data_IF_357312008834
#
_entry.id   IF_357312008834
#
_cell.length_a   1.000
_cell.length_b   1.000
_cell.length_c   1.000
_cell.angle_alpha   90.00
_cell.angle_beta   90.00
_cell.angle_gamma   90.00
#
_symmetry.space_group_name_H-M   'P 1'
#
loop_
_entity.id
_entity.type
_entity.pdbx_description
1 polymer ?
#
# COMPACT_ATOMS: atom_id res chain seq x y z
N UNK A 1 -14.42 -3.62 8.48
CA UNK A 1 -13.56 -4.05 7.22
C UNK A 1 -14.41 -4.55 6.20
N UNK A 2 -14.15 -4.30 5.30
CA UNK A 2 -14.88 -5.23 4.06
C UNK A 2 -13.68 -6.06 3.67
N UNK A 3 -14.22 -7.11 3.26
CA UNK A 3 -12.95 -7.97 2.53
C UNK A 3 -12.22 -7.30 1.45
N UNK A 4 -12.85 -6.22 0.48
CA UNK A 4 -12.57 -5.21 -0.68
C UNK A 4 -11.43 -4.55 0.02
N UNK A 5 -11.82 -4.09 1.45
CA UNK A 5 -10.67 -3.15 1.76
C UNK A 5 -9.39 -3.59 2.46
N UNK A 6 -9.51 -4.76 2.97
CA UNK A 6 -8.25 -5.76 2.95
C UNK A 6 -7.55 -6.20 1.65
N UNK A 7 -8.14 -6.53 0.65
CA UNK A 7 -7.59 -6.48 -0.68
C UNK A 7 -6.81 -5.34 -1.07
N UNK A 8 -7.51 -4.54 -1.24
CA UNK A 8 -7.03 -3.19 -1.12
C UNK A 8 -5.15 -3.16 -0.43
N UNK A 9 -5.81 -2.78 0.87
CA UNK A 9 -4.60 -2.66 1.98
C UNK A 9 -3.38 -4.12 1.85
N UNK A 10 -3.68 -4.78 1.25
CA UNK A 10 -3.00 -6.36 1.28
C UNK A 10 -2.07 -5.56 -0.35
N UNK A 11 -2.96 -5.16 -1.48
CA UNK A 11 -2.36 -4.62 -3.01
C UNK A 11 -1.87 -3.78 -2.32
N UNK A 12 -1.74 -2.21 -1.84
CA UNK A 12 -0.92 -1.28 -1.70
C UNK A 12 0.37 -1.55 -0.62
N UNK A 13 0.37 -2.63 0.21
CA UNK A 13 1.30 -2.93 0.63
C UNK A 13 2.75 -3.96 0.10
N UNK A 14 1.93 -4.74 -0.63
CA UNK A 14 2.82 -5.59 -1.43
C UNK A 14 3.62 -4.79 -2.36
N UNK A 15 2.83 -3.91 -2.81
CA UNK A 15 3.56 -2.81 -4.07
C UNK A 15 4.65 -1.91 -3.65
N UNK A 16 4.25 -1.13 -1.54
CA UNK A 16 4.75 -0.80 -1.09
C UNK A 16 6.45 -1.39 -0.55
N UNK A 17 6.36 -3.34 -0.62
CA UNK A 17 6.90 -3.81 -0.06
C UNK A 17 8.14 -4.27 -1.68
N UNK A 18 7.84 -4.35 -2.57
CA UNK A 18 8.43 -4.55 -3.99
C UNK A 18 9.07 -3.32 -4.17
N UNK A 19 8.94 -2.15 -4.44
CA UNK A 19 9.10 -0.61 -5.08
C UNK A 19 9.93 -0.24 -3.82
N UNK A 20 9.67 -0.38 -2.52
CA UNK A 20 10.23 0.92 -1.12
C UNK A 20 9.76 2.04 -1.36
N UNK A 21 10.09 3.11 -1.58
CA UNK A 21 9.21 4.09 -2.18
C UNK A 21 8.31 4.83 -2.80
N UNK A 22 7.18 4.95 -2.57
CA UNK A 22 6.57 5.67 -3.80
C UNK A 22 5.98 6.74 -3.52
N UNK A 23 5.25 7.78 -4.28
CA UNK A 23 4.01 8.44 -3.98
C UNK A 23 2.85 7.99 -4.25
N UNK A 24 1.89 8.67 -3.32
CA UNK A 24 0.19 8.35 -3.44
C UNK A 24 -0.24 7.99 -5.39
N UNK A 25 0.17 9.67 -6.06
CA UNK A 25 0.07 9.42 -7.64
C UNK A 25 0.47 8.01 -8.05
N UNK A 26 1.82 7.76 -8.10
CA UNK A 26 2.10 6.64 -9.01
C UNK A 26 1.95 5.56 -7.61
N UNK A 27 1.12 4.95 -6.19
CA UNK A 27 0.72 4.08 -6.32
C UNK A 27 -0.80 3.95 -6.91
N UNK A 28 -1.62 5.19 -7.20
CA UNK A 28 -2.74 4.87 -7.75
C UNK A 28 -2.63 4.51 -9.28
N UNK A 29 -1.94 5.69 -10.03
CA UNK A 29 -1.26 4.75 -11.56
C UNK A 29 -0.87 3.15 -11.32
N UNK A 30 -0.18 2.66 -10.81
CA UNK A 30 -0.07 1.07 -10.33
C UNK A 30 -1.30 0.36 -10.01
N UNK A 31 -1.62 0.86 -9.36
CA UNK A 31 -2.74 -0.15 -8.95
C UNK A 31 -4.03 0.21 -9.67
N UNK A 32 -3.99 0.89 -10.32
CA UNK A 32 -5.41 1.48 -11.50
C UNK A 32 -5.11 0.57 -12.49
N UNK A 33 -3.73 0.98 -13.00
CA UNK A 33 -3.14 0.10 -14.44
C UNK A 33 -3.29 -1.26 -13.97
N UNK A 34 -3.08 -1.79 -13.47
CA UNK A 34 -3.34 -3.77 -13.17
C UNK A 34 -4.48 -3.72 -13.04
N UNK A 35 -5.83 -3.19 -12.52
CA UNK A 35 -7.08 -3.66 -12.53
C UNK A 35 -7.32 -2.92 -13.67
N UNK A 36 -7.58 -2.57 -14.30
CA UNK A 36 -8.42 -2.09 -15.68
C UNK A 36 -9.67 -1.38 -15.10
N UNK A 37 -9.71 -0.95 -14.05
CA UNK A 37 -10.73 -0.17 -13.89
C UNK A 37 -10.61 0.91 -13.47
N UNK A 38 -11.17 1.84 -13.16
CA UNK A 38 -10.64 3.34 -12.87
C UNK A 38 -11.21 3.08 -11.41
N UNK A 39 -10.13 2.47 -10.55
CA UNK A 39 -10.36 2.86 -9.20
C UNK A 39 -9.96 4.37 -8.57
N UNK A 40 -11.24 4.09 -7.79
CA UNK A 40 -11.57 5.74 -7.24
C UNK A 40 -10.02 6.31 -6.46
N UNK A 41 -9.13 7.18 -6.52
CA UNK A 41 -8.02 7.52 -5.81
C UNK A 41 -8.57 7.33 -3.84
N UNK A 42 -9.48 7.80 -3.83
CA UNK A 42 -10.28 7.87 -2.55
C UNK A 42 -10.46 6.14 -1.50
N UNK A 43 -10.66 5.24 -2.06
CA UNK A 43 -9.85 4.28 -1.94
C UNK A 43 -8.58 3.80 -1.25
N UNK A 44 -7.15 3.51 -2.32
CA UNK A 44 -6.04 3.92 -2.71
C UNK A 44 -5.81 4.77 -0.99
N UNK A 45 -5.71 6.17 -1.13
CA UNK A 45 -5.68 6.65 -0.03
C UNK A 45 -6.16 6.45 1.37
N UNK A 46 -7.37 6.02 1.59
CA UNK A 46 -7.89 5.47 3.06
C UNK A 46 -6.85 3.94 2.87
N UNK A 47 -6.79 3.27 2.09
CA UNK A 47 -5.72 1.71 2.28
C UNK A 47 -4.33 2.44 3.28
N UNK A 48 -4.09 3.19 2.61
CA UNK A 48 -2.40 3.76 2.80
C UNK A 48 -2.40 4.21 4.17
N UNK A 49 -3.89 5.36 4.51
CA UNK A 49 -3.90 5.73 5.61
C UNK A 49 -3.92 4.55 6.63
N UNK A 50 -5.15 3.36 6.35
CA UNK A 50 -5.00 2.28 7.69
C UNK A 50 -3.27 1.79 7.40
N UNK A 51 -2.94 1.55 6.47
CA UNK A 51 -1.43 1.15 6.61
C UNK A 51 -0.63 1.89 7.54
N UNK A 52 -0.79 3.06 7.36
CA UNK A 52 0.40 4.03 8.53
C UNK A 52 -0.43 4.15 9.99
N UNK A 53 -1.45 4.02 10.02
CA UNK A 53 -2.31 3.67 11.41
C UNK A 53 -2.06 1.80 12.49
N UNK A 54 -1.98 1.18 11.43
CA UNK A 54 -0.92 0.24 11.34
C UNK A 54 0.50 0.34 11.60
N UNK A 55 1.06 0.80 11.43
CA UNK A 55 2.43 0.53 11.35
C UNK A 55 3.11 0.11 10.58
N UNK A 56 2.11 -0.08 9.61
CA UNK A 56 2.77 -1.17 8.38
C UNK A 56 3.43 -0.07 7.21
N UNK A 57 2.53 0.93 7.04
CA UNK A 57 3.62 2.51 6.33
C UNK A 57 4.14 3.13 6.96
N UNK A 58 5.21 3.85 6.75
CA UNK A 58 5.11 5.79 6.98
C UNK A 58 4.51 6.44 5.85
N UNK A 59 4.41 7.70 6.25
CA UNK A 59 3.96 8.46 5.77
C UNK A 59 4.97 9.87 5.45
N UNK A 60 5.66 10.08 4.48
CA UNK A 60 6.22 11.77 4.35
C UNK A 60 5.65 12.45 2.61
N UNK A 61 4.89 13.24 3.44
CA UNK A 61 4.23 13.82 2.60
C UNK A 61 3.61 13.13 1.56
N UNK A 62 3.89 13.70 0.29
CA UNK A 62 2.95 12.31 -0.93
C UNK A 62 3.52 11.21 -1.24
N UNK A 63 4.73 11.45 -0.22
CA UNK A 63 4.85 9.34 -0.27
C UNK A 63 4.65 8.84 0.79
N UNK A 64 4.78 7.35 0.49
CA UNK A 64 4.53 6.28 1.51
C UNK A 64 5.62 5.31 0.79
N UNK A 65 5.85 4.73 2.42
CA UNK A 65 7.03 3.71 2.36
C UNK A 65 6.92 2.43 3.19
N UNK A 66 7.17 1.56 3.08
CA UNK A 66 6.58 0.04 4.25
C UNK A 66 8.09 0.32 5.45
N UNK A 67 7.45 0.07 6.55
CA UNK A 67 8.27 0.38 7.51
C UNK A 67 8.73 -0.90 7.53
N UNK A 68 10.26 -0.74 8.50
CA UNK A 68 11.30 -1.78 8.76
C UNK A 68 10.30 -3.17 9.07
N UNK A 69 9.64 -2.94 9.79
CA UNK A 69 8.45 -4.24 10.23
C UNK A 69 7.39 -4.71 9.36
N UNK A 70 7.49 -4.39 8.80
CA UNK A 70 6.88 -4.78 7.73
C UNK A 70 7.53 -5.34 6.66
N UNK A 71 8.62 -4.76 5.85
CA UNK A 71 9.73 -5.47 5.33
C UNK A 71 10.28 -6.77 6.26
N UNK A 72 10.71 -6.63 7.19
CA UNK A 72 11.26 -7.80 7.94
C UNK A 72 9.87 -8.19 8.05
N UNK A 73 9.09 -9.01 8.05
CA UNK A 73 7.87 -9.63 8.09
C UNK A 73 7.48 -10.54 6.86
N UNK A 74 7.84 -9.43 5.78
CA UNK A 74 7.65 -10.31 4.73
C UNK A 74 8.51 -11.27 4.01
N UNK A 75 9.73 -10.31 4.69
CA UNK A 75 10.76 -11.43 4.40
C UNK A 75 10.96 -13.06 5.42
N UNK A 76 10.38 -13.27 6.30
CA UNK A 76 9.79 -14.16 7.11
C UNK A 76 9.14 -15.01 6.62
N UNK A 77 8.21 -14.62 6.28
CA UNK A 77 7.08 -14.94 5.76
C UNK A 77 7.34 -15.70 4.13
N UNK A 78 7.95 -15.19 3.49
CA UNK A 78 8.35 -16.12 2.22
C UNK A 78 9.65 -16.95 2.41
N UNK A 79 9.87 -17.20 3.66
CA UNK A 79 10.97 -18.21 4.33
C UNK A 79 10.28 -20.21 4.30
#
# INVERSE_FOLDING_TARGET
>A
MSDSDDQLQRAVLDRLLDIGQLSIEELIRDLTAETGEFAESDPIERAVRELVRAGLAHRHGPFAMPTRAAVRFSELGDG
#
